data_IF_087603609486
#
_entry.id   IF_087603609486
#
_cell.length_a   1.000
_cell.length_b   1.000
_cell.length_c   1.000
_cell.angle_alpha   90.00
_cell.angle_beta   90.00
_cell.angle_gamma   90.00
#
_symmetry.space_group_name_H-M   'P 1'
#
loop_
_entity.id
_entity.type
_entity.pdbx_description
1 polymer ?
#
# COMPACT_ATOMS: atom_id res chain seq x y z
N UNK A 1 8.44 2.25 4.21
CA UNK A 1 7.52 3.14 5.56
C UNK A 1 8.12 4.45 5.70
N UNK A 2 6.89 5.72 5.74
CA UNK A 2 7.15 6.85 5.59
C UNK A 2 6.92 7.37 7.10
N UNK A 3 6.87 6.72 8.01
CA UNK A 3 6.33 7.15 9.32
C UNK A 3 5.44 7.92 9.64
N UNK A 4 4.28 8.09 8.31
CA UNK A 4 3.20 9.56 8.48
C UNK A 4 1.87 8.43 9.22
N UNK A 5 0.89 9.49 9.41
CA UNK A 5 -0.05 8.83 9.90
C UNK A 5 -0.79 8.00 9.17
N UNK A 6 -1.14 6.61 9.16
CA UNK A 6 -2.63 6.02 8.51
C UNK A 6 -3.32 5.44 9.42
N UNK A 7 -4.91 5.53 8.84
CA UNK A 7 -6.00 5.00 9.79
C UNK A 7 -6.15 3.45 9.86
N UNK A 8 -5.98 2.49 10.67
CA UNK A 8 -6.08 1.17 11.05
C UNK A 8 -7.75 1.20 11.71
N UNK A 9 -8.48 -0.10 11.82
CA UNK A 9 -9.42 -0.26 12.18
C UNK A 9 -8.60 -1.83 12.79
N UNK A 10 -9.55 -1.84 14.28
CA UNK A 10 -9.47 -2.70 15.10
C UNK A 10 -10.49 -3.81 15.17
N UNK A 11 -10.74 -4.64 14.80
CA UNK A 11 -12.22 -5.76 14.98
C UNK A 11 -12.49 -6.15 16.63
N UNK A 12 -13.41 -5.89 17.05
CA UNK A 12 -14.23 -6.17 18.32
C UNK A 12 -13.27 -6.62 19.15
N UNK A 13 -12.60 -6.41 19.92
CA UNK A 13 -11.71 -6.87 21.46
C UNK A 13 -10.43 -6.38 20.50
N UNK A 14 -9.80 -6.39 19.74
CA UNK A 14 -8.91 -6.25 19.15
C UNK A 14 -8.06 -7.31 18.66
N UNK A 15 -8.83 -8.60 18.42
CA UNK A 15 -8.25 -9.46 18.07
C UNK A 15 -7.41 -9.45 16.79
N UNK A 16 -8.04 -8.51 15.90
CA UNK A 16 -7.42 -8.46 14.32
C UNK A 16 -7.57 -6.93 13.87
N UNK A 17 -6.35 -6.82 13.26
CA UNK A 17 -5.91 -5.35 12.61
C UNK A 17 -6.48 -5.32 11.37
N UNK A 18 -6.81 -4.11 11.11
CA UNK A 18 -7.07 -4.16 9.16
C UNK A 18 -6.26 -2.87 8.83
N UNK A 19 -6.28 -2.41 8.02
CA UNK A 19 -5.39 -1.30 6.80
C UNK A 19 -6.83 -0.54 6.32
N UNK A 20 -6.95 0.51 6.65
CA UNK A 20 -7.81 1.39 5.55
C UNK A 20 -7.00 2.17 4.40
N UNK A 21 -7.13 2.07 3.61
CA UNK A 21 -6.93 2.63 2.01
C UNK A 21 -8.01 3.42 1.29
N UNK A 22 -7.50 5.08 0.98
CA UNK A 22 -8.81 5.27 -0.29
C UNK A 22 -8.39 4.88 -1.60
N UNK A 23 -9.06 4.74 -2.38
CA UNK A 23 -8.87 4.75 -3.65
C UNK A 23 -9.67 6.10 -3.92
N UNK A 24 -8.67 6.87 -4.77
CA UNK A 24 -8.91 8.03 -5.00
C UNK A 24 -8.93 8.83 -6.68
N UNK A 25 -9.80 9.28 -7.22
CA UNK A 25 -9.57 9.65 -8.41
C UNK A 25 -10.09 11.00 -8.58
N UNK A 26 -9.58 11.84 -9.46
CA UNK A 26 -9.87 13.41 -9.95
C UNK A 26 -11.39 13.50 -10.34
N UNK A 27 -12.44 14.35 -10.25
CA UNK A 27 -13.82 14.88 -10.96
C UNK A 27 -14.40 13.24 -10.41
N UNK A 28 -14.87 13.20 -9.36
CA UNK A 28 -15.70 11.64 -8.71
C UNK A 28 -16.43 12.02 -7.89
N UNK A 29 -17.52 12.04 -7.88
CA UNK A 29 -18.71 11.67 -6.60
C UNK A 29 -19.84 10.26 -6.58
N UNK A 30 -20.31 9.97 -5.38
CA UNK A 30 -21.18 8.86 -5.07
C UNK A 30 -22.43 9.67 -5.41
N UNK A 31 -23.45 8.60 -5.74
CA UNK A 31 -25.21 8.66 -5.64
C UNK A 31 -25.55 7.64 -4.84
N UNK A 32 -26.08 8.20 -3.52
CA UNK A 32 -26.40 6.88 -2.25
C UNK A 32 -27.77 7.45 -1.64
N UNK A 33 -28.67 6.71 -2.30
CA UNK A 33 -29.97 6.66 -2.02
C UNK A 33 -30.34 8.00 -3.19
N UNK A 34 -31.03 9.15 -2.38
CA UNK A 34 -31.47 10.17 -2.79
C UNK A 34 -30.46 11.46 -2.85
N UNK A 35 -29.27 10.86 -2.37
CA UNK A 35 -28.02 11.86 -1.79
C UNK A 35 -27.04 11.90 -2.92
N UNK A 36 -26.48 13.09 -3.19
CA UNK A 36 -24.86 13.35 -3.53
C UNK A 36 -23.69 13.44 -2.56
N UNK A 37 -23.29 12.44 -2.37
CA UNK A 37 -21.68 12.44 -1.74
C UNK A 37 -21.12 13.03 -2.72
N UNK A 38 -20.23 13.72 -2.18
CA UNK A 38 -19.19 14.58 -3.23
C UNK A 38 -18.11 14.03 -3.06
N UNK A 39 -17.44 13.83 -2.04
CA UNK A 39 -16.31 12.39 -1.67
C UNK A 39 -16.40 11.27 -2.41
N UNK A 40 -16.22 11.49 -3.83
CA UNK A 40 -15.61 10.30 -4.52
C UNK A 40 -15.27 8.93 -3.93
N UNK A 41 -14.15 9.31 -3.01
CA UNK A 41 -13.18 8.56 -2.88
C UNK A 41 -13.81 6.85 -2.48
N UNK A 42 -13.44 6.08 -2.61
CA UNK A 42 -13.85 4.16 -2.17
C UNK A 42 -12.92 3.61 -0.89
N UNK A 43 -13.32 3.84 0.20
CA UNK A 43 -12.60 3.46 1.18
C UNK A 43 -12.60 1.73 1.16
N UNK A 44 -11.10 1.12 1.17
CA UNK A 44 -10.88 -0.74 1.82
C UNK A 44 -10.40 -0.99 2.58
N UNK A 45 -11.19 -1.85 3.18
CA UNK A 45 -10.69 -2.30 4.68
C UNK A 45 -10.08 -3.71 4.58
N UNK A 46 -8.88 -3.78 4.44
CA UNK A 46 -8.38 -4.88 4.27
C UNK A 46 -7.29 -5.40 5.26
N UNK A 47 -7.30 -7.04 5.95
CA UNK A 47 -6.77 -7.69 7.16
C UNK A 47 -5.17 -7.26 6.78
N UNK A 48 -4.66 -6.87 7.63
CA UNK A 48 -3.45 -6.36 7.59
C UNK A 48 -2.43 -6.97 9.08
N UNK A 49 -1.29 -7.65 8.63
CA UNK A 49 -0.25 -8.36 9.15
C UNK A 49 0.17 -6.91 10.24
N UNK A 50 -0.27 -7.77 11.85
CA UNK A 50 0.42 -6.62 13.18
C UNK A 50 1.65 -6.68 13.15
N UNK A 51 2.15 -8.00 12.58
CA UNK A 51 3.56 -7.88 12.43
C UNK A 51 4.34 -6.72 12.13
N UNK A 52 4.41 -6.21 10.79
CA UNK A 52 4.54 -5.36 10.13
C UNK A 52 4.80 -3.67 10.95
N UNK A 53 3.52 -3.81 11.53
CA UNK A 53 3.72 -2.42 12.39
C UNK A 53 4.99 -2.53 13.67
N UNK A 54 4.64 -3.92 14.24
CA UNK A 54 5.40 -4.16 15.41
C UNK A 54 6.96 -4.02 15.13
N UNK A 55 7.26 -4.32 14.10
CA UNK A 55 8.63 -4.65 13.51
C UNK A 55 9.36 -2.91 13.32
N UNK A 56 8.55 -2.36 13.34
CA UNK A 56 8.93 -0.71 13.65
C UNK A 56 9.59 -0.77 14.89
N UNK A 57 8.82 -0.86 15.88
CA UNK A 57 9.06 -0.74 17.02
C UNK A 57 10.65 -1.70 17.66
N UNK A 58 10.27 -2.74 17.34
CA UNK A 58 11.35 -3.53 17.55
C UNK A 58 12.39 -3.05 16.77
N UNK A 59 12.68 -3.05 15.86
CA UNK A 59 13.89 -2.33 14.78
C UNK A 59 14.21 -0.65 15.47
N UNK A 60 13.63 0.16 15.70
CA UNK A 60 13.50 1.25 17.07
C UNK A 60 14.36 0.67 18.37
N UNK A 61 13.83 0.13 19.21
CA UNK A 61 14.19 -0.36 20.20
C UNK A 61 15.54 -0.95 20.43
N UNK A 62 16.28 -2.04 19.33
CA UNK A 62 16.95 -2.98 18.95
C UNK A 62 17.82 -1.18 18.82
N UNK A 63 17.66 -0.42 18.06
CA UNK A 63 18.92 0.53 17.65
C UNK A 63 19.10 1.48 18.66
N UNK A 64 18.24 1.79 19.71
CA UNK A 64 18.59 2.52 20.56
C UNK A 64 19.12 1.85 21.80
N UNK A 65 18.36 0.71 22.04
CA UNK A 65 19.22 0.15 23.48
C UNK A 65 19.72 -1.32 23.15
N UNK A 66 19.63 -2.07 22.15
CA UNK A 66 20.21 -3.06 21.85
C UNK A 66 19.83 -4.30 22.67
N UNK A 67 18.97 -4.31 23.64
CA UNK A 67 18.54 -5.27 24.92
C UNK A 67 17.37 -6.14 24.53
N UNK A 68 16.93 -7.24 25.29
CA UNK A 68 15.70 -7.79 25.29
C UNK A 68 14.83 -7.22 25.95
N UNK A 69 14.11 -7.11 25.89
CA UNK A 69 12.97 -5.63 26.92
C UNK A 69 11.33 -6.87 26.80
N UNK A 70 10.55 -6.74 27.62
CA UNK A 70 9.33 -6.85 27.32
C UNK A 70 8.61 -6.29 26.28
N UNK A 71 7.84 -7.24 25.64
CA UNK A 71 6.35 -6.09 24.68
C UNK A 71 5.98 -4.99 24.51
N UNK A 72 5.38 -4.88 25.95
CA UNK A 72 4.72 -3.66 26.53
C UNK A 72 5.65 -2.62 26.54
N UNK A 73 6.92 -3.33 26.70
CA UNK A 73 7.87 -1.81 27.02
C UNK A 73 8.63 -0.89 25.40
N UNK A 74 8.41 -2.16 24.57
CA UNK A 74 8.80 -1.78 23.59
C UNK A 74 7.86 -1.22 22.33
N UNK A 75 6.47 -1.78 22.69
CA UNK A 75 5.06 -1.46 21.73
C UNK A 75 4.63 -0.13 22.56
N UNK A 76 5.50 0.90 23.04
CA UNK A 76 4.95 2.04 23.47
C UNK A 76 5.46 3.54 22.56
N UNK A 77 4.17 4.34 22.30
CA UNK A 77 4.78 5.32 21.72
C UNK A 77 3.45 6.47 21.93
N UNK A 78 4.23 7.60 22.42
CA UNK A 78 3.47 8.91 22.57
C UNK A 78 2.20 9.64 22.15
N UNK A 79 3.46 9.90 20.49
CA UNK A 79 2.46 10.27 19.42
C UNK A 79 0.88 8.94 19.41
N UNK A 80 1.03 7.99 19.18
CA UNK A 80 0.50 7.07 18.88
C UNK A 80 -0.07 6.06 20.31
N UNK A 81 -0.89 6.41 21.50
CA UNK A 81 -1.04 5.79 22.44
C UNK A 81 -1.80 4.54 22.45
N UNK A 82 -2.24 4.25 21.41
CA UNK A 82 -3.09 3.09 21.21
C UNK A 82 -2.41 1.56 20.29
N UNK A 83 -0.71 2.13 19.92
CA UNK A 83 -0.19 1.22 20.08
C UNK A 83 -0.03 -0.40 20.58
N UNK A 84 -0.17 -0.27 21.93
CA UNK A 84 -0.25 -1.07 22.74
C UNK A 84 -1.64 -2.38 22.30
N UNK A 85 -2.35 -2.16 21.09
CA UNK A 85 -3.57 -2.61 21.09
C UNK A 85 -3.07 -3.75 19.99
N UNK A 86 -2.30 -3.72 19.28
CA UNK A 86 -1.20 -4.24 18.51
C UNK A 86 -1.02 -5.79 19.16
N UNK A 87 -0.46 -5.44 20.88
CA UNK A 87 -0.21 -6.78 21.67
C UNK A 87 -1.11 -7.55 21.82
N UNK A 88 -2.34 -7.19 21.69
CA UNK A 88 -3.82 -8.22 22.18
C UNK A 88 -4.09 -8.95 20.24
N UNK A 89 -3.37 -8.40 19.55
CA UNK A 89 -3.72 -9.62 18.19
C UNK A 89 -3.39 -10.68 18.11
N UNK A 90 -4.27 -11.72 18.13
CA UNK A 90 -3.55 -13.63 18.28
C UNK A 90 -2.71 -13.70 17.56
N UNK A 91 -2.41 -12.91 16.21
CA UNK A 91 -1.52 -13.80 15.54
C UNK A 91 0.20 -13.27 15.80
N UNK A 92 -0.24 -12.08 16.70
CA UNK A 92 0.93 -11.25 16.94
C UNK A 92 1.89 -12.27 18.16
N UNK A 93 0.71 -12.98 19.04
CA UNK A 93 1.44 -13.65 20.16
C UNK A 93 1.77 -15.26 19.67
N UNK A 94 1.38 -15.27 18.37
CA UNK A 94 1.94 -16.67 17.72
C UNK A 94 2.93 -16.50 16.70
N UNK A 95 3.20 -15.22 16.34
CA UNK A 95 4.30 -15.17 14.86
C UNK A 95 5.30 -14.04 15.50
N UNK A 96 5.41 -13.58 16.29
CA UNK A 96 6.64 -12.69 17.31
C UNK A 96 8.13 -13.05 16.88
N UNK A 97 8.06 -14.89 17.62
CA UNK A 97 9.41 -15.54 17.22
C UNK A 97 9.79 -15.72 16.23
N UNK A 98 8.97 -15.27 14.69
CA UNK A 98 9.59 -15.16 13.30
C UNK A 98 10.52 -14.00 13.20
N UNK A 99 10.50 -12.93 14.39
CA UNK A 99 11.16 -11.36 14.52
C UNK A 99 12.00 -11.41 14.98
N UNK A 100 11.95 -11.64 16.07
CA UNK A 100 12.74 -11.23 17.51
C UNK A 100 13.68 -13.22 17.91
N UNK A 101 14.55 -12.50 18.71
CA UNK A 101 15.43 -13.72 19.78
C UNK A 101 14.08 -13.46 20.96
N UNK A 102 14.11 -14.61 21.43
CA UNK A 102 13.29 -14.94 23.15
C UNK A 102 14.59 -15.16 24.06
N UNK A 103 14.06 -14.76 25.41
CA UNK A 103 15.04 -14.83 26.70
C UNK A 103 13.46 -15.24 27.69
N UNK A 104 13.87 -16.38 28.60
CA UNK A 104 12.49 -15.91 29.64
C UNK A 104 12.98 -16.20 30.98
N UNK A 105 12.76 -15.24 31.52
CA UNK A 105 13.10 -15.24 33.01
C UNK A 105 11.89 -14.81 33.92
N UNK A 106 11.90 -16.13 34.81
CA UNK A 106 10.94 -16.50 35.87
C UNK A 106 9.47 -15.89 35.33
N UNK A 107 9.72 -16.93 34.03
CA UNK A 107 8.09 -17.11 33.63
C UNK A 107 7.67 -15.83 32.75
N UNK A 108 8.48 -14.70 32.84
CA UNK A 108 8.41 -13.46 31.88
C UNK A 108 9.31 -13.94 30.34
N UNK A 109 8.75 -14.00 29.12
CA UNK A 109 9.25 -13.59 28.06
C UNK A 109 9.61 -11.88 27.83
N UNK A 110 10.91 -12.27 27.28
CA UNK A 110 11.79 -11.10 26.56
C UNK A 110 12.19 -11.24 25.48
N UNK A 111 12.42 -10.40 24.43
CA UNK A 111 12.33 -10.24 23.04
C UNK A 111 13.38 -8.80 22.75
N UNK A 112 14.29 -9.92 21.73
CA UNK A 112 14.79 -8.79 20.95
C UNK A 112 15.21 -8.40 19.30
N UNK A 113 14.94 -7.71 18.71
CA UNK A 113 14.64 -7.73 17.28
C UNK A 113 16.50 -8.78 17.01
N UNK A 114 15.70 -9.74 15.78
CA UNK A 114 16.84 -10.38 14.95
C UNK A 114 16.49 -10.59 13.35
N UNK A 115 17.21 -9.42 12.90
CA UNK A 115 17.10 -9.45 11.46
C UNK A 115 17.17 -10.61 10.37
N UNK A 116 18.05 -11.57 10.89
CA UNK A 116 18.26 -13.13 10.19
C UNK A 116 17.28 -13.60 10.31
N UNK A 117 16.24 -13.40 11.49
CA UNK A 117 14.53 -14.23 11.29
C UNK A 117 13.63 -13.36 10.37
N UNK A 118 13.97 -12.08 10.92
CA UNK A 118 12.80 -11.31 9.78
C UNK A 118 12.73 -11.22 8.69
N UNK A 119 14.47 -11.43 7.84
CA UNK A 119 14.82 -11.90 6.33
C UNK A 119 14.01 -12.95 5.97
N UNK A 120 14.02 -14.19 7.04
CA UNK A 120 13.72 -15.76 6.53
C UNK A 120 11.98 -15.48 6.08
N UNK A 121 11.63 -14.34 7.28
CA UNK A 121 9.99 -14.12 7.67
C UNK A 121 9.44 -13.57 6.77
N UNK A 122 10.34 -12.07 6.25
CA UNK A 122 9.70 -11.11 4.71
C UNK A 122 10.19 -12.36 3.91
N UNK A 123 11.27 -13.32 3.16
CA UNK A 123 10.95 -13.99 2.27
C UNK A 123 9.62 -15.13 1.80
N UNK A 124 8.85 -15.31 3.50
CA UNK A 124 7.74 -16.29 2.86
C UNK A 124 7.26 -15.04 2.64
N UNK A 125 7.09 -14.09 2.83
CA UNK A 125 5.75 -12.91 2.91
C UNK A 125 5.59 -12.59 1.44
N UNK A 126 7.08 -12.40 0.53
CA UNK A 126 6.88 -12.48 -0.73
C UNK A 126 6.64 -13.46 -1.63
N UNK A 127 7.18 -14.57 -1.04
CA UNK A 127 6.66 -15.78 -1.49
C UNK A 127 5.05 -16.05 -1.50
N UNK A 128 4.51 -15.45 -0.68
CA UNK A 128 2.98 -16.01 -0.57
C UNK A 128 2.53 -14.91 -1.46
N UNK A 129 3.20 -13.31 -1.76
CA UNK A 129 2.48 -12.62 -2.40
C UNK A 129 2.89 -12.74 -3.80
N UNK A 130 4.01 -13.66 -4.33
CA UNK A 130 4.24 -14.26 -5.39
C UNK A 130 3.20 -15.25 -5.83
N UNK A 131 2.60 -16.02 -4.97
CA UNK A 131 1.26 -17.35 -5.06
C UNK A 131 0.12 -16.23 -5.21
N UNK A 132 -0.02 -14.84 -4.65
CA UNK A 132 -1.16 -14.61 -4.52
C UNK A 132 -1.23 -13.90 -6.27
N UNK A 133 -0.35 -13.46 -6.42
CA UNK A 133 -0.50 -12.43 -7.48
C UNK A 133 -0.29 -13.74 -9.19
N UNK A 134 -0.06 -14.74 -9.00
CA UNK A 134 -0.32 -15.86 -9.90
C UNK A 134 -1.68 -16.25 -10.13
N UNK A 135 -2.08 -16.21 -8.52
CA UNK A 135 -3.44 -17.09 -8.93
C UNK A 135 -4.58 -15.86 -8.76
N UNK A 136 -4.05 -14.61 -8.84
CA UNK A 136 -5.14 -13.16 -9.50
C UNK A 136 -4.77 -13.00 -11.24
N UNK A 137 -3.87 -13.99 -11.82
CA UNK A 137 -3.30 -13.67 -12.99
C UNK A 137 -2.90 -11.81 -13.01
N UNK A 138 -2.29 -11.50 -12.41
CA UNK A 138 -1.67 -10.06 -11.96
C UNK A 138 -0.66 -9.84 -12.51
N UNK A 139 -0.80 -8.84 -14.07
CA UNK A 139 0.50 -9.20 -14.84
C UNK A 139 1.78 -7.78 -13.93
N UNK A 140 2.98 -8.50 -14.14
CA UNK A 140 4.00 -8.08 -13.46
C UNK A 140 4.94 -7.31 -14.54
N UNK A 141 5.39 -7.79 -15.25
CA UNK A 141 5.90 -7.59 -16.32
C UNK A 141 5.97 -5.92 -16.70
N UNK A 142 7.26 -5.33 -17.49
CA UNK A 142 7.09 -4.34 -18.00
C UNK A 142 6.09 -3.45 -18.84
N UNK A 143 5.25 -4.35 -19.51
CA UNK A 143 4.01 -4.29 -20.20
C UNK A 143 3.01 -3.60 -19.56
N UNK A 144 2.79 -2.11 -19.57
CA UNK A 144 1.55 -1.98 -18.84
C UNK A 144 0.39 -1.91 -19.71
N UNK A 145 -0.25 -2.64 -19.36
CA UNK A 145 -1.67 -2.64 -19.85
C UNK A 145 -2.75 -1.64 -19.10
N UNK A 146 -3.73 -1.00 -19.85
CA UNK A 146 -4.55 -0.50 -19.01
C UNK A 146 -5.43 -1.01 -18.31
N UNK A 147 -6.46 -0.06 -17.42
CA UNK A 147 -7.10 -1.31 -16.72
C UNK A 147 -8.33 -1.83 -17.74
N UNK A 148 -8.60 -1.05 -18.48
CA UNK A 148 -9.39 -1.82 -19.37
C UNK A 148 -9.03 -2.59 -20.19
N UNK A 149 -7.60 -2.93 -20.75
CA UNK A 149 -7.26 -4.18 -21.56
C UNK A 149 -7.29 -5.64 -21.19
N UNK A 150 -8.27 -6.09 -21.39
CA UNK A 150 -7.89 -7.67 -21.21
C UNK A 150 -7.27 -8.29 -22.41
N UNK A 151 -5.72 -8.06 -22.45
CA UNK A 151 -5.14 -9.24 -23.17
C UNK A 151 -5.39 -10.34 -23.10
N UNK A 152 -5.84 -11.08 -24.70
CA UNK A 152 -6.14 -12.58 -24.98
C UNK A 152 -4.36 -12.97 -25.38
N UNK A 153 -3.42 -12.83 -24.81
CA UNK A 153 -2.07 -13.08 -24.93
C UNK A 153 -1.61 -13.97 -23.51
N UNK A 154 -0.81 -14.78 -23.27
CA UNK A 154 -0.51 -15.79 -22.37
C UNK A 154 0.41 -14.79 -21.50
N UNK A 155 0.56 -14.39 -20.22
CA UNK A 155 1.38 -13.59 -19.12
C UNK A 155 2.51 -14.44 -19.62
N UNK A 156 3.82 -13.61 -20.14
CA UNK A 156 5.01 -14.29 -20.37
C UNK A 156 6.17 -13.49 -19.35
N UNK A 157 5.61 -13.48 -18.00
CA UNK A 157 6.75 -12.40 -16.84
C UNK A 157 7.77 -13.87 -16.45
N UNK A 158 8.30 -13.40 -16.20
CA UNK A 158 9.45 -14.10 -15.45
C UNK A 158 9.24 -14.38 -14.26
N UNK A 159 9.70 -15.26 -13.32
CA UNK A 159 9.50 -16.00 -11.90
C UNK A 159 10.57 -14.67 -11.32
N UNK A 160 11.31 -14.42 -11.67
CA UNK A 160 12.27 -12.88 -11.07
C UNK A 160 11.30 -12.06 -11.39
N UNK A 161 10.33 -11.51 -12.63
CA UNK A 161 9.44 -10.08 -12.13
C UNK A 161 8.32 -10.12 -11.18
N UNK A 162 7.80 -11.53 -11.02
CA UNK A 162 6.74 -11.57 -9.81
C UNK A 162 7.56 -11.22 -8.57
N UNK A 163 9.00 -12.00 -8.57
CA UNK A 163 9.58 -11.91 -6.77
C UNK A 163 10.17 -10.26 -6.84
N UNK A 164 10.24 -9.55 -7.99
CA UNK A 164 10.91 -8.19 -7.79
C UNK A 164 9.48 -7.54 -7.21
N UNK A 165 8.16 -7.26 -8.17
CA UNK A 165 7.40 -7.22 -8.01
C UNK A 165 6.65 -6.95 -6.36
N UNK A 166 6.49 -8.73 -6.43
CA UNK A 166 6.51 -8.65 -4.85
C UNK A 166 7.07 -7.92 -3.57
N UNK A 167 8.33 -7.65 -3.69
CA UNK A 167 9.22 -7.58 -2.85
C UNK A 167 8.99 -5.59 -3.29
N UNK A 168 8.60 -5.15 -4.37
CA UNK A 168 8.02 -3.71 -4.40
C UNK A 168 6.92 -3.42 -3.46
N UNK A 169 5.65 -4.25 -3.34
CA UNK A 169 4.84 -4.23 -2.66
C UNK A 169 4.83 -4.68 -1.02
N UNK A 170 6.05 -5.50 -0.88
CA UNK A 170 6.48 -5.31 0.91
C UNK A 170 7.00 -4.93 0.87
N UNK A 171 8.25 -3.85 0.27
CA UNK A 171 8.84 -2.72 0.73
C UNK A 171 8.31 -1.60 1.14
N UNK A 172 7.05 -1.54 0.48
CA UNK A 172 5.58 -0.04 1.19
C UNK A 172 5.31 -0.16 3.10
N UNK A 173 5.81 -1.77 3.32
CA UNK A 173 5.47 -1.95 5.03
C UNK A 173 6.44 -2.06 5.61
N UNK A 174 7.84 -1.90 4.95
CA UNK A 174 8.88 -1.95 5.74
C UNK A 174 9.67 -0.90 5.47
N UNK A 175 10.72 -0.53 6.92
CA UNK A 175 11.95 0.66 6.57
C UNK A 175 12.74 0.25 5.29
N UNK A 176 13.08 1.48 4.46
CA UNK A 176 14.19 1.06 3.27
C UNK A 176 15.36 0.17 4.02
N UNK A 177 16.28 0.60 4.61
CA UNK A 177 17.32 -0.09 5.09
C UNK A 177 16.98 -1.97 5.27
N UNK A 178 15.54 -2.33 5.91
CA UNK A 178 15.55 -3.62 5.56
C UNK A 178 15.13 -4.28 4.29
N UNK A 179 14.14 -3.08 3.28
CA UNK A 179 14.00 -3.86 2.13
C UNK A 179 15.13 -3.98 1.33
N UNK A 180 16.54 -2.52 1.26
CA UNK A 180 17.33 -3.36 0.57
C UNK A 180 18.15 -4.40 0.86
N UNK A 181 18.04 -4.60 2.50
CA UNK A 181 18.76 -6.13 2.87
C UNK A 181 17.96 -6.82 2.47
N UNK A 182 16.72 -7.34 2.06
CA UNK A 182 15.89 -7.97 1.93
C UNK A 182 16.26 -8.21 0.39
N UNK A 183 16.29 -7.05 -0.99
CA UNK A 183 16.45 -7.31 -2.25
C UNK A 183 17.94 -8.06 -2.30
N UNK A 184 18.96 -7.87 -1.69
CA UNK A 184 19.85 -8.66 -1.35
C UNK A 184 19.69 -9.81 -1.31
N UNK A 185 19.14 -9.94 0.01
CA UNK A 185 18.66 -11.61 0.42
C UNK A 185 17.95 -12.44 -0.72
N UNK A 186 17.33 -11.55 -1.13
CA UNK A 186 16.29 -12.40 -2.68
C UNK A 186 17.15 -12.80 -3.70
N UNK A 187 18.59 -12.30 -4.23
CA UNK A 187 19.18 -11.76 -5.16
C UNK A 187 19.15 -11.29 -6.16
N UNK A 188 18.06 -9.86 -5.76
CA UNK A 188 17.54 -9.50 -6.87
C UNK A 188 18.48 -8.40 -7.29
N UNK A 189 18.75 -8.01 -8.93
CA UNK A 189 19.81 -6.94 -9.44
C UNK A 189 19.58 -5.64 -8.55
N UNK A 190 20.32 -5.61 -8.01
CA UNK A 190 20.31 -3.07 -7.83
C UNK A 190 19.85 -3.08 -8.96
N UNK A 191 18.89 -2.04 -8.55
CA UNK A 191 18.02 -1.51 -9.12
C UNK A 191 19.15 -0.03 -9.94
N UNK A 192 19.60 -0.27 -10.91
CA UNK A 192 20.30 1.04 -12.10
C UNK A 192 19.43 1.46 -12.18
N UNK A 193 19.44 2.93 -11.64
CA UNK A 193 18.55 4.02 -12.10
C UNK A 193 18.60 4.18 -13.52
N UNK A 194 17.39 3.89 -14.17
CA UNK A 194 17.54 4.35 -15.72
C UNK A 194 18.43 5.87 -16.51
N UNK A 195 19.05 5.66 -17.13
CA UNK A 195 19.79 7.01 -17.62
C UNK A 195 18.25 7.93 -17.53
N UNK A 196 18.54 9.35 -17.29
CA UNK A 196 17.35 10.10 -17.19
C UNK A 196 16.97 9.90 -19.00
N UNK A 197 15.62 9.80 -19.15
CA UNK A 197 14.67 9.77 -20.28
C UNK A 197 14.70 10.98 -21.05
N UNK A 198 15.57 9.81 -22.41
CA UNK A 198 15.42 11.32 -23.25
C UNK A 198 14.45 11.98 -23.49
N UNK A 199 14.74 13.21 -24.17
CA UNK A 199 13.78 14.50 -23.87
C UNK A 199 12.43 14.52 -25.03
N UNK A 200 11.24 14.33 -24.38
CA UNK A 200 9.90 13.49 -25.10
C UNK A 200 10.14 14.69 -25.98
N UNK A 201 10.61 14.41 -27.48
CA UNK A 201 9.95 15.52 -28.55
C UNK A 201 8.95 15.94 -28.69
N UNK A 202 8.70 17.25 -27.93
CA UNK A 202 7.28 18.15 -28.24
C UNK A 202 7.12 18.01 -29.42
N UNK A 203 5.87 17.46 -29.75
CA UNK A 203 5.29 17.31 -30.86
C UNK A 203 4.81 19.12 -30.56
N UNK A 204 4.87 19.48 -31.88
CA UNK A 204 5.02 21.43 -32.37
C UNK A 204 3.37 21.48 -32.34
N UNK A 205 2.85 21.64 -31.55
CA UNK A 205 1.58 22.09 -31.41
C UNK A 205 1.51 23.45 -31.94
N UNK A 206 0.88 23.58 -33.26
CA UNK A 206 0.82 24.56 -33.70
C UNK A 206 0.02 25.68 -33.20
N UNK A 207 0.16 27.11 -32.83
CA UNK A 207 -0.75 28.28 -31.99
C UNK A 207 -1.62 28.63 -33.23
N UNK A 208 -2.42 27.33 -33.87
CA UNK A 208 -3.70 27.62 -34.38
C UNK A 208 -4.65 27.66 -33.80
N UNK A 209 -5.68 28.66 -33.57
CA UNK A 209 -6.79 28.57 -32.38
C UNK A 209 -7.73 27.43 -33.28
N UNK A 210 -7.82 26.30 -32.45
CA UNK A 210 -9.13 25.63 -33.22
C UNK A 210 -10.39 26.08 -32.73
N UNK A 211 -11.20 26.44 -33.82
CA UNK A 211 -12.85 27.10 -33.51
C UNK A 211 -13.26 25.42 -33.46
N UNK A 212 -14.22 25.76 -32.35
CA UNK A 212 -15.22 25.06 -31.89
C UNK A 212 -16.56 24.62 -33.00
N UNK A 213 -16.54 24.02 -33.96
CA UNK A 213 -17.69 24.10 -35.26
C UNK A 213 -18.95 23.94 -34.41
N UNK A 214 -19.31 23.35 -32.84
CA UNK A 214 -20.59 23.07 -32.71
C UNK A 214 -20.62 23.71 -31.43
N UNK A 215 -21.00 25.14 -31.09
CA UNK A 215 -21.83 25.31 -29.80
C UNK A 215 -23.12 24.97 -29.71
N UNK A 216 -23.65 24.01 -28.88
CA UNK A 216 -24.50 23.11 -28.33
C UNK A 216 -25.64 23.67 -27.67
N UNK A 217 -25.21 25.36 -27.40
CA UNK A 217 -26.05 26.22 -26.81
C UNK A 217 -27.36 26.71 -26.50
N UNK A 218 -27.64 26.64 -27.81
CA UNK A 218 -28.64 27.31 -28.94
C UNK A 218 -29.68 26.60 -28.49
N UNK A 219 -30.25 25.68 -27.83
CA UNK A 219 -31.14 24.65 -28.11
C UNK A 219 -32.76 25.13 -26.97
N UNK A 220 -32.08 26.33 -25.73
CA UNK A 220 -33.00 26.67 -24.85
C UNK A 220 -33.56 27.97 -24.14
N UNK A 221 -33.59 28.00 -25.83
CA UNK A 221 -34.47 29.81 -25.83
C UNK A 221 -36.23 29.24 -26.55
N UNK A 222 -36.98 28.71 -25.21
CA UNK A 222 -38.29 28.74 -25.15
C UNK A 222 -38.80 29.99 -25.43
N UNK A 223 -38.95 30.80 -25.88
CA UNK A 223 -39.77 32.30 -26.25
C UNK A 223 -41.17 31.87 -25.24
N UNK A 224 -41.09 32.50 -23.90
CA UNK A 224 -42.33 32.76 -22.91
C UNK A 224 -42.26 33.99 -22.84
N UNK A 225 -43.60 34.81 -23.72
CA UNK A 225 -44.15 36.25 -23.24
C UNK A 225 -44.12 37.07 -24.50
N UNK A 226 -45.09 37.80 -24.99
CA UNK A 226 -46.53 37.97 -24.56
C UNK A 226 -47.51 38.93 -25.84
N UNK A 227 -48.89 38.99 -25.77
CA UNK A 227 -49.84 39.68 -26.11
C UNK A 227 -49.01 40.80 -26.48
N UNK A 228 -50.24 41.24 -27.50
CA UNK A 228 -51.74 41.79 -27.78
C UNK A 228 -51.84 42.19 -29.03
N UNK A 229 -53.15 42.11 -30.01
CA UNK A 229 -54.12 42.81 -30.26
C UNK A 229 -53.60 43.53 -31.65
N UNK A 230 -54.48 43.05 -32.80
CA UNK A 230 -55.68 44.10 -33.32
C UNK A 230 -56.48 43.32 -33.92
#
# INVERSE_FOLDING_TARGET
STGEATLYLFSSGAQQLFEVKAFHEEYRSWFIGETVQQDGRLLFVTPMDPLFLILYYLIKADKEQGKFQPLDQVVLDSEYPYCPLLLKCEDVKQSIHHVTEEKEIGGQKFHKYSQGKTLKWLKKKVNQTVKALKSNNICVGERIFSATFISGKPITDSEEDYVRYAHGLISEYIPEELSKELSKYLGLPELTVPAPEPPLKRRKLSDVPVEAEEDYTKFNSSNLKNKKVS
#
